data_IF_396327380032
#
_entry.id   IF_396327380032
#
_cell.length_a   1.000
_cell.length_b   1.000
_cell.length_c   1.000
_cell.angle_alpha   90.00
_cell.angle_beta   90.00
_cell.angle_gamma   90.00
#
_symmetry.space_group_name_H-M   'P 1'
#
loop_
_entity.id
_entity.type
_entity.pdbx_description
1 polymer ?
#
# COMPACT_ATOMS: atom_id res chain seq x y z
N UNK A 1 2.33 44.25 18.56
CA UNK A 1 0.86 43.95 18.56
C UNK A 1 0.31 43.97 17.21
N UNK A 2 -0.01 42.94 17.04
CA UNK A 2 -1.40 42.02 16.12
C UNK A 2 -0.24 42.85 15.10
N UNK A 3 -1.40 41.92 13.53
CA UNK A 3 -2.46 40.71 13.52
C UNK A 3 -2.04 39.62 12.19
N UNK A 4 -2.41 38.61 11.79
CA UNK A 4 -2.34 37.70 11.46
C UNK A 4 -3.44 37.58 10.46
N UNK A 5 -3.45 37.36 8.87
CA UNK A 5 -4.63 37.37 8.32
C UNK A 5 -4.12 35.96 7.39
N UNK A 6 -4.89 35.06 7.98
CA UNK A 6 -5.57 33.90 7.43
C UNK A 6 -6.51 33.98 5.91
N UNK A 7 -5.43 33.42 4.76
CA UNK A 7 -6.37 33.43 3.42
C UNK A 7 -6.42 31.69 2.85
N UNK A 8 -8.00 31.15 3.41
CA UNK A 8 -8.14 29.94 3.06
C UNK A 8 -8.94 30.11 1.92
N UNK A 9 -8.49 29.63 0.80
CA UNK A 9 -9.36 29.68 -0.59
C UNK A 9 -10.03 28.23 -0.28
N UNK A 10 -11.19 27.76 -0.10
CA UNK A 10 -12.69 26.99 -0.61
C UNK A 10 -12.37 26.98 -2.28
N UNK A 11 -12.73 25.85 -2.37
CA UNK A 11 -12.94 25.20 -4.08
C UNK A 11 -13.25 24.24 -4.16
N UNK A 12 -14.27 23.43 -4.24
CA UNK A 12 -15.02 22.25 -4.59
C UNK A 12 -15.55 22.82 -5.79
N UNK A 13 -15.14 21.25 -7.16
CA UNK A 13 -16.33 20.95 -7.68
C UNK A 13 -16.49 19.88 -8.72
N UNK A 14 -17.19 18.68 -8.08
CA UNK A 14 -17.60 17.64 -9.71
C UNK A 14 -16.79 17.14 -10.22
N UNK A 15 -16.54 15.66 -9.49
CA UNK A 15 -16.79 14.48 -10.67
C UNK A 15 -17.02 13.27 -9.94
N UNK A 16 -18.13 12.59 -10.31
CA UNK A 16 -18.57 11.12 -9.88
C UNK A 16 -20.25 10.44 -9.64
N UNK A 17 -21.13 10.80 -9.63
CA UNK A 17 -22.61 10.49 -9.57
C UNK A 17 -22.78 9.45 -9.98
N UNK A 18 -22.09 8.58 -11.52
CA UNK A 18 -21.88 7.76 -12.33
C UNK A 18 -21.30 6.62 -11.88
N UNK A 19 -20.54 6.15 -11.07
CA UNK A 19 -19.93 4.85 -10.64
C UNK A 19 -20.34 3.95 -9.74
N UNK A 20 -21.29 4.45 -8.99
CA UNK A 20 -21.82 3.85 -7.76
C UNK A 20 -23.01 2.35 -8.38
N UNK A 21 -23.79 2.58 -9.72
CA UNK A 21 -25.02 1.73 -10.03
C UNK A 21 -23.97 0.76 -10.86
N UNK A 22 -22.98 0.84 -11.10
CA UNK A 22 -22.26 -0.29 -11.78
C UNK A 22 -22.06 -1.51 -10.91
N UNK A 23 -21.56 -0.76 -9.45
CA UNK A 23 -20.40 -1.75 -8.67
C UNK A 23 -21.11 -2.76 -7.96
N UNK A 24 -22.90 -2.49 -7.77
CA UNK A 24 -23.68 -3.39 -6.90
C UNK A 24 -24.03 -4.53 -7.69
N UNK A 25 -24.14 -4.21 -9.08
CA UNK A 25 -24.48 -5.68 -10.07
C UNK A 25 -23.34 -7.00 -10.08
N UNK A 26 -22.02 -6.41 -10.16
CA UNK A 26 -21.34 -7.26 -10.25
C UNK A 26 -20.72 -7.65 -8.83
N UNK A 27 -21.37 -7.46 -8.04
CA UNK A 27 -20.97 -8.59 -6.38
C UNK A 27 -22.08 -9.97 -6.67
N UNK A 28 -23.14 -9.85 -6.49
CA UNK A 28 -24.03 -10.85 -6.64
C UNK A 28 -23.71 -11.89 -7.70
N UNK A 29 -23.23 -12.01 -8.63
CA UNK A 29 -22.90 -11.84 -10.07
C UNK A 29 -21.82 -13.48 -9.59
N UNK A 30 -21.12 -13.13 -8.45
CA UNK A 30 -19.71 -13.55 -8.89
C UNK A 30 -19.53 -14.84 -6.85
N UNK A 31 -20.83 -14.81 -6.20
CA UNK A 31 -20.89 -15.13 -5.24
C UNK A 31 -21.77 -16.75 -5.62
N UNK A 32 -22.22 -16.57 -6.71
CA UNK A 32 -23.27 -17.84 -7.18
C UNK A 32 -22.25 -19.04 -8.15
N UNK A 33 -21.37 -17.93 -8.43
CA UNK A 33 -19.94 -19.28 -9.33
C UNK A 33 -18.69 -19.88 -8.54
N UNK A 34 -18.55 -19.33 -7.16
CA UNK A 34 -18.12 -20.24 -6.55
C UNK A 34 -18.14 -21.53 -6.17
N UNK A 35 -19.71 -21.50 -5.26
CA UNK A 35 -20.28 -22.81 -4.77
C UNK A 35 -20.40 -24.01 -6.13
N UNK A 36 -20.21 -24.12 -7.35
CA UNK A 36 -20.53 -25.11 -8.46
C UNK A 36 -19.46 -25.17 -8.60
N UNK A 37 -18.12 -24.78 -8.32
CA UNK A 37 -16.58 -25.47 -8.67
C UNK A 37 -16.06 -26.40 -7.71
N UNK A 38 -16.48 -26.15 -6.12
CA UNK A 38 -16.15 -27.23 -5.25
C UNK A 38 -16.68 -28.61 -4.90
N UNK A 39 -17.62 -28.49 -5.55
CA UNK A 39 -18.56 -29.77 -5.72
C UNK A 39 -17.49 -31.02 -6.82
N UNK A 40 -17.25 -30.90 -7.80
CA UNK A 40 -16.65 -31.61 -8.76
C UNK A 40 -15.16 -31.85 -8.80
N UNK A 41 -14.45 -31.26 -7.99
CA UNK A 41 -13.66 -32.06 -7.11
C UNK A 41 -12.97 -32.49 -6.08
N UNK A 42 -14.59 -32.73 -5.01
CA UNK A 42 -14.02 -33.94 -4.29
C UNK A 42 -14.01 -35.16 -4.41
N UNK A 43 -14.21 -35.70 -5.72
CA UNK A 43 -15.05 -37.14 -6.06
C UNK A 43 -13.87 -37.81 -6.47
N UNK A 44 -12.45 -37.38 -7.20
CA UNK A 44 -11.35 -37.80 -7.47
C UNK A 44 -10.30 -37.61 -6.61
N UNK A 45 -9.68 -38.75 -5.69
CA UNK A 45 -8.28 -39.36 -5.72
C UNK A 45 -8.97 -39.99 -3.93
N UNK A 46 -8.74 -41.26 -3.94
CA UNK A 46 -8.65 -42.22 -3.12
C UNK A 46 -7.24 -42.61 -3.57
N UNK A 47 -6.14 -42.74 -2.53
CA UNK A 47 -5.34 -43.50 -2.95
C UNK A 47 -3.81 -43.03 -2.35
N UNK A 48 -3.19 -43.03 -1.32
CA UNK A 48 -1.94 -43.71 -0.66
C UNK A 48 -0.62 -42.66 -0.62
N UNK A 49 -0.02 -42.45 0.28
CA UNK A 49 1.20 -42.23 0.73
C UNK A 49 2.05 -41.04 1.53
N UNK A 50 1.94 -40.71 2.59
CA UNK A 50 3.24 -40.75 3.12
C UNK A 50 3.85 -38.80 3.16
N UNK A 51 3.73 -38.35 4.19
CA UNK A 51 4.76 -37.23 5.42
C UNK A 51 4.48 -35.42 4.81
N UNK A 52 4.15 -35.16 5.89
CA UNK A 52 4.85 -34.04 6.11
C UNK A 52 4.41 -32.75 5.68
N UNK A 53 3.31 -31.92 5.47
CA UNK A 53 3.64 -30.18 5.81
C UNK A 53 4.49 -29.61 5.34
N UNK A 54 4.96 -28.64 4.16
CA UNK A 54 4.61 -27.61 4.22
C UNK A 54 4.15 -26.52 3.13
N UNK A 55 3.34 -25.67 4.16
CA UNK A 55 2.04 -24.80 3.35
C UNK A 55 2.59 -24.17 2.24
N UNK A 56 1.57 -23.99 1.31
CA UNK A 56 1.48 -22.73 0.53
C UNK A 56 2.94 -22.23 0.14
N UNK A 57 2.60 -23.09 -0.95
CA UNK A 57 3.74 -22.05 -2.28
C UNK A 57 2.50 -22.38 -3.15
N UNK A 58 1.38 -21.70 -3.08
CA UNK A 58 0.91 -21.12 -4.60
C UNK A 58 1.40 -20.30 -5.06
N UNK A 59 2.39 -20.30 -5.87
CA UNK A 59 3.00 -19.86 -6.91
C UNK A 59 2.28 -18.41 -7.31
N UNK A 60 3.01 -17.54 -7.27
CA UNK A 60 2.35 -15.98 -7.69
C UNK A 60 2.82 -16.39 -8.91
N UNK A 61 2.10 -16.49 -9.98
CA UNK A 61 2.78 -17.12 -10.99
C UNK A 61 2.24 -15.55 -11.82
N UNK A 62 3.71 -15.06 -12.36
CA UNK A 62 3.70 -13.36 -13.19
C UNK A 62 3.11 -12.28 -12.50
N UNK A 63 3.50 -11.58 -11.49
CA UNK A 63 4.43 -10.20 -11.21
C UNK A 63 5.31 -10.01 -11.90
N UNK A 64 5.43 -10.37 -13.46
CA UNK A 64 7.11 -10.23 -14.03
C UNK A 64 7.59 -8.55 -14.23
N UNK A 65 7.01 -7.91 -13.46
CA UNK A 65 7.17 -6.09 -13.49
C UNK A 65 7.24 -5.32 -12.48
N UNK A 66 6.22 -6.22 -11.18
CA UNK A 66 6.82 -5.29 -9.74
C UNK A 66 8.42 -5.79 -9.41
N UNK A 67 8.58 -4.51 -8.51
CA UNK A 67 9.74 -4.30 -7.84
C UNK A 67 10.02 -5.50 -6.74
N UNK A 68 11.16 -5.79 -6.14
CA UNK A 68 11.40 -6.87 -5.21
C UNK A 68 10.84 -5.90 -3.97
N UNK A 69 10.69 -6.69 -2.87
CA UNK A 69 10.20 -6.03 -1.84
C UNK A 69 11.73 -5.57 -0.77
N UNK A 70 12.45 -5.99 -1.27
CA UNK A 70 14.19 -5.50 -0.50
C UNK A 70 14.42 -3.95 -1.60
N UNK A 71 13.89 -4.13 -2.94
CA UNK A 71 14.24 -2.87 -3.80
C UNK A 71 12.91 -1.53 -3.07
N UNK A 72 11.46 -1.72 -2.91
CA UNK A 72 11.07 -1.26 -1.94
C UNK A 72 11.18 -0.50 -0.66
N UNK A 73 11.99 -1.58 -0.17
CA UNK A 73 12.61 -1.26 1.08
C UNK A 73 13.69 -0.01 1.19
N UNK A 74 14.26 -0.69 -0.08
CA UNK A 74 15.70 0.19 -0.30
C UNK A 74 15.19 1.53 -0.83
N UNK A 75 14.36 1.88 -1.76
CA UNK A 75 13.71 3.09 -1.92
C UNK A 75 13.44 3.74 -0.96
N UNK A 76 12.39 3.46 -0.15
CA UNK A 76 11.86 3.91 1.36
C UNK A 76 12.48 4.19 2.02
N UNK A 77 13.77 3.71 2.19
CA UNK A 77 14.84 4.37 3.21
C UNK A 77 15.53 5.11 2.70
N UNK A 78 15.66 5.10 1.31
CA UNK A 78 16.27 6.64 0.78
C UNK A 78 15.64 7.58 0.88
N UNK A 79 14.23 7.46 0.51
CA UNK A 79 13.46 8.62 0.45
C UNK A 79 12.73 9.12 2.06
N UNK A 80 13.20 8.16 3.33
CA UNK A 80 13.30 8.63 4.23
C UNK A 80 14.67 9.60 5.09
N UNK A 81 15.47 9.25 4.38
CA UNK A 81 17.21 10.01 4.51
C UNK A 81 17.51 11.28 3.76
N UNK A 82 16.46 11.39 2.62
CA UNK A 82 15.84 12.50 1.99
C UNK A 82 15.10 12.95 2.90
N UNK A 83 13.86 12.94 3.45
CA UNK A 83 13.13 13.60 4.18
C UNK A 83 13.74 14.12 5.24
N UNK A 84 14.68 13.64 6.20
CA UNK A 84 15.32 13.89 7.14
C UNK A 84 16.61 15.14 6.57
N UNK A 85 16.83 14.76 5.74
CA UNK A 85 18.28 16.24 5.26
C UNK A 85 16.79 17.41 4.80
N UNK A 86 15.63 17.42 4.25
CA UNK A 86 14.63 18.36 3.76
C UNK A 86 14.25 18.78 4.47
N UNK A 87 13.95 18.18 6.02
CA UNK A 87 13.48 18.81 7.27
C UNK A 87 14.00 18.65 8.33
N UNK A 88 15.44 19.02 8.48
CA UNK A 88 16.20 19.44 9.88
C UNK A 88 15.95 20.21 10.73
N UNK A 89 15.10 21.28 10.31
CA UNK A 89 14.98 22.45 10.84
C UNK A 89 13.35 23.10 10.70
N UNK A 90 12.60 21.90 10.74
CA UNK A 90 11.33 22.15 10.45
C UNK A 90 10.40 21.35 11.14
N UNK A 91 9.48 20.53 10.21
CA UNK A 91 8.48 19.35 11.32
C UNK A 91 8.99 18.56 12.02
N UNK A 92 10.81 18.01 11.71
CA UNK A 92 11.28 16.63 12.20
C UNK A 92 11.78 17.25 13.97
N UNK A 93 11.99 18.69 14.09
CA UNK A 93 12.39 19.08 15.12
C UNK A 93 10.95 19.87 16.08
N UNK A 94 10.05 20.61 15.47
CA UNK A 94 8.76 20.95 16.30
C UNK A 94 7.41 19.80 16.15
N UNK A 95 7.44 19.05 15.37
CA UNK A 95 6.59 18.90 15.33
C UNK A 95 5.84 17.31 15.78
N UNK A 96 4.93 16.78 15.92
CA UNK A 96 4.47 15.54 17.07
C UNK A 96 5.28 14.52 15.75
N UNK A 97 4.63 13.49 16.37
CA UNK A 97 5.53 12.07 16.00
C UNK A 97 4.91 11.80 14.96
N UNK A 98 3.23 11.85 15.08
CA UNK A 98 2.22 11.67 13.99
C UNK A 98 2.33 12.52 12.92
N UNK A 99 2.64 14.42 12.99
CA UNK A 99 2.75 15.26 12.17
C UNK A 99 4.02 14.60 11.03
N UNK A 100 4.87 14.13 11.70
CA UNK A 100 6.50 13.98 11.07
C UNK A 100 5.72 12.35 10.51
N UNK A 101 5.57 11.97 10.84
CA UNK A 101 5.04 9.96 10.13
C UNK A 101 4.01 10.99 8.52
N UNK A 102 2.75 11.12 8.80
CA UNK A 102 1.82 11.71 8.04
C UNK A 102 2.99 12.87 7.04
N UNK A 103 3.08 13.92 7.47
CA UNK A 103 4.45 14.51 6.51
C UNK A 103 5.42 13.74 5.16
N UNK A 104 5.88 12.96 5.70
CA UNK A 104 6.50 11.29 5.16
C UNK A 104 6.03 10.79 4.79
N UNK A 105 4.87 10.15 4.64
CA UNK A 105 3.97 9.37 4.02
C UNK A 105 3.26 10.16 3.01
N UNK A 106 2.33 11.30 3.26
CA UNK A 106 2.21 12.51 2.05
C UNK A 106 3.13 12.53 0.90
N UNK A 107 4.27 12.89 1.63
CA UNK A 107 5.45 13.41 0.58
C UNK A 107 5.67 12.41 -0.20
N UNK A 108 6.18 11.09 0.05
CA UNK A 108 7.24 10.39 -0.18
C UNK A 108 6.47 8.96 -0.59
N UNK A 109 5.75 8.52 0.28
CA UNK A 109 5.23 7.11 0.40
C UNK A 109 3.68 7.04 -0.69
N UNK A 110 3.08 7.98 -1.10
CA UNK A 110 1.74 8.01 -1.40
C UNK A 110 2.44 8.08 -3.01
N UNK A 111 3.48 9.67 -3.10
CA UNK A 111 4.10 9.49 -4.29
C UNK A 111 4.29 8.39 -4.48
N UNK A 112 5.16 7.04 -3.94
CA UNK A 112 5.68 5.88 -4.47
C UNK A 112 4.94 4.80 -4.94
N UNK A 113 3.60 5.28 -4.41
CA UNK A 113 2.56 4.07 -4.32
C UNK A 113 1.91 3.99 -5.84
N UNK A 114 1.87 5.57 -6.09
CA UNK A 114 0.98 5.87 -6.70
C UNK A 114 2.27 6.07 -8.72
N UNK A 115 3.08 5.89 -8.12
CA UNK A 115 3.94 5.93 -8.84
C UNK A 115 4.35 3.88 -9.39
N UNK A 116 4.40 3.22 -8.65
CA UNK A 116 3.95 1.70 -8.65
C UNK A 116 2.88 1.26 -9.30
N UNK A 117 1.81 2.22 -8.64
CA UNK A 117 0.22 1.59 -9.28
C UNK A 117 0.56 2.12 -10.69
N UNK A 118 0.48 3.05 -11.21
CA UNK A 118 0.79 3.50 -12.71
C UNK A 118 1.72 2.94 -13.00
N UNK A 119 2.64 2.20 -13.05
CA UNK A 119 3.53 1.48 -13.75
C UNK A 119 3.08 0.06 -13.61
N UNK A 120 2.41 -0.55 -13.03
CA UNK A 120 1.60 -1.79 -12.73
C UNK A 120 0.23 -1.60 -12.64
N UNK A 121 -0.60 -1.41 -13.33
CA UNK A 121 -2.18 -1.43 -13.49
C UNK A 121 -2.71 -2.37 -12.92
N UNK A 122 -3.40 -2.31 -12.18
CA UNK A 122 -4.81 -3.86 -12.01
C UNK A 122 -4.89 -3.96 -10.29
N UNK A 123 -6.35 -4.25 -10.24
CA UNK A 123 -6.59 -4.25 -8.93
C UNK A 123 -5.40 -5.56 -7.73
N UNK A 124 -5.06 -6.76 -8.68
CA UNK A 124 -4.34 -7.30 -7.80
C UNK A 124 -2.86 -7.06 -7.59
N UNK A 125 -2.28 -6.05 -8.59
CA UNK A 125 -1.09 -5.48 -8.15
C UNK A 125 -1.39 -4.07 -7.41
N UNK A 126 -2.39 -3.44 -7.30
CA UNK A 126 -2.24 -2.26 -6.27
C UNK A 126 -2.25 -3.54 -4.83
N UNK A 127 -3.38 -4.33 -4.42
CA UNK A 127 -2.92 -4.88 -3.50
C UNK A 127 -1.48 -5.10 -3.11
N UNK A 128 -0.84 -5.93 -3.85
CA UNK A 128 0.71 -6.36 -3.77
C UNK A 128 1.08 -4.97 -3.48
N UNK A 129 1.42 -4.32 -3.99
CA UNK A 129 2.01 -2.32 -4.02
C UNK A 129 1.55 -2.34 -2.47
N UNK A 130 0.59 -2.02 -2.09
CA UNK A 130 -0.12 -1.60 -1.08
C UNK A 130 0.75 -2.36 0.28
N UNK A 131 0.22 -3.97 0.36
CA UNK A 131 0.92 -4.91 1.14
C UNK A 131 2.94 -4.68 1.16
N UNK A 132 3.45 -4.19 0.20
CA UNK A 132 4.74 -4.26 -0.12
C UNK A 132 5.26 -2.80 0.66
N UNK A 133 4.37 -2.30 0.29
CA UNK A 133 5.15 -0.94 0.90
C UNK A 133 4.54 -0.64 2.47
N UNK A 134 3.83 -1.41 3.40
CA UNK A 134 3.40 -1.57 4.46
C UNK A 134 4.35 -2.09 5.40
N UNK A 135 5.24 -3.18 5.01
CA UNK A 135 6.13 -4.43 4.84
C UNK A 135 7.45 -3.04 4.94
N UNK A 136 7.15 -2.48 4.22
CA UNK A 136 8.39 -1.62 3.83
C UNK A 136 8.80 -0.53 5.18
N UNK A 137 7.11 0.21 5.19
CA UNK A 137 7.76 1.55 6.49
C UNK A 137 7.16 0.42 7.91
N UNK A 138 7.11 -0.81 7.93
CA UNK A 138 7.58 -1.69 8.90
C UNK A 138 9.46 -1.93 9.21
N UNK A 139 9.63 -2.20 8.44
CA UNK A 139 11.19 -2.02 8.67
C UNK A 139 12.33 -1.24 8.15
N UNK A 140 11.34 0.33 8.15
CA UNK A 140 12.40 1.14 7.87
C UNK A 140 13.00 1.62 9.30
N UNK A 141 12.28 1.36 10.56
CA UNK A 141 12.87 1.84 11.67
C UNK A 141 12.68 3.40 11.77
N UNK A 142 11.25 3.94 11.28
CA UNK A 142 11.19 5.41 11.01
C UNK A 142 11.38 6.18 12.40
N UNK A 143 10.54 5.35 13.39
CA UNK A 143 10.54 6.36 14.97
C UNK A 143 11.80 6.15 15.62
N UNK A 144 13.16 5.63 15.31
CA UNK A 144 14.28 5.16 15.75
C UNK A 144 15.19 6.24 14.79
N UNK A 145 15.05 6.85 13.74
CA UNK A 145 15.47 7.03 12.46
C UNK A 145 15.37 8.80 12.76
N UNK A 146 13.62 8.84 13.34
CA UNK A 146 13.90 10.22 13.68
C UNK A 146 13.92 10.47 14.84
N UNK A 147 14.08 9.77 16.00
CA UNK A 147 14.72 10.25 17.15
C UNK A 147 16.18 11.11 17.07
N UNK A 148 16.84 10.04 16.52
CA UNK A 148 17.91 10.13 16.28
C UNK A 148 18.60 11.49 15.98
N UNK A 149 17.70 12.08 14.76
CA UNK A 149 18.04 13.60 14.93
C UNK A 149 17.18 14.53 14.75
N UNK A 150 16.44 13.98 15.84
CA UNK A 150 15.88 15.28 16.53
C UNK A 150 16.54 16.18 17.58
#
# INVERSE_FOLDING_TARGET
>A
MAVALIVGAMGMAAYNDHKEEQFERRYEASLAKSYSESAKLASESTSSSSASATSDSTAVSSATGLPSQTAVETRLSEDLDKFIADQKGGIIQTGSKEDIRDAFEDTYVDTYQDELEAQHPGEQNEDIVEGMIDRGLLALNFDGRIAAVK
#
